data_IF_400486619000
#
_entry.id   IF_400486619000
#
_cell.length_a   1.000
_cell.length_b   1.000
_cell.length_c   1.000
_cell.angle_alpha   90.00
_cell.angle_beta   90.00
_cell.angle_gamma   90.00
#
_symmetry.space_group_name_H-M   'P 1'
#
loop_
_entity.id
_entity.type
_entity.pdbx_description
1 polymer ?
#
# COMPACT_ATOMS: atom_id res chain seq x y z
N UNK A 1 -6.87 3.16 -26.29
CA UNK A 1 -6.11 3.46 -25.26
C UNK A 1 -5.39 2.14 -24.21
N UNK A 2 -4.16 1.86 -23.94
CA UNK A 2 -3.82 1.34 -22.89
C UNK A 2 -4.49 1.21 -21.90
N UNK A 3 -4.81 0.01 -21.38
CA UNK A 3 -5.03 0.03 -20.11
C UNK A 3 -4.44 -0.03 -19.00
N UNK A 4 -4.76 0.81 -17.97
CA UNK A 4 -3.72 1.10 -16.86
C UNK A 4 -4.28 0.13 -15.47
N UNK A 5 -3.02 0.12 -14.69
CA UNK A 5 -3.36 -0.71 -14.01
C UNK A 5 -2.72 0.04 -12.06
N UNK A 6 -3.46 -0.25 -11.44
CA UNK A 6 -3.14 0.64 -9.89
C UNK A 6 -2.30 -0.65 -8.99
N UNK A 7 -1.56 -0.18 -8.17
CA UNK A 7 -1.06 -1.33 -7.07
C UNK A 7 -1.78 -0.66 -5.62
N UNK A 8 -2.61 -1.46 -5.04
CA UNK A 8 -3.09 -1.43 -3.86
C UNK A 8 -2.03 -2.21 -2.83
N UNK A 9 -1.23 -1.19 -1.55
CA UNK A 9 -0.86 -1.90 -0.92
C UNK A 9 -1.32 -2.55 0.21
N UNK A 10 -0.93 -3.34 0.90
CA UNK A 10 -1.29 -4.45 2.09
C UNK A 10 -1.14 -3.72 3.23
N UNK A 11 -1.22 -2.46 3.66
CA UNK A 11 -1.54 -2.04 5.07
C UNK A 11 -1.31 -2.28 5.73
N UNK A 12 -2.89 -2.82 5.80
CA UNK A 12 -3.15 -3.61 6.99
C UNK A 12 -2.10 -5.03 7.32
N UNK A 13 -1.49 -5.27 6.92
CA UNK A 13 -0.35 -6.51 6.93
C UNK A 13 0.32 -5.98 8.26
N UNK A 14 1.26 -4.52 8.50
CA UNK A 14 1.51 -4.12 9.20
C UNK A 14 1.54 -4.05 11.07
N UNK A 15 0.04 -3.89 11.00
CA UNK A 15 -0.40 -4.15 12.18
C UNK A 15 -1.11 -5.60 12.61
N UNK A 16 -1.34 -6.03 11.37
CA UNK A 16 -0.87 -7.76 12.00
C UNK A 16 0.33 -8.80 12.34
N UNK A 17 1.38 -7.61 12.05
CA UNK A 17 2.43 -8.15 12.21
C UNK A 17 3.05 -9.46 11.28
N UNK A 18 2.12 -9.37 10.13
CA UNK A 18 2.69 -10.20 8.85
C UNK A 18 4.11 -9.31 7.93
N UNK A 19 4.00 -7.70 8.09
CA UNK A 19 5.06 -7.54 7.10
C UNK A 19 5.74 -6.15 7.86
N UNK A 20 6.64 -5.78 7.91
CA UNK A 20 7.26 -4.11 8.62
C UNK A 20 6.78 -2.91 7.40
N UNK A 21 6.76 -1.84 8.29
CA UNK A 21 6.64 -0.43 7.07
C UNK A 21 7.65 -0.41 6.05
N UNK A 22 8.84 -1.06 6.03
CA UNK A 22 10.11 -1.25 5.42
C UNK A 22 9.82 -1.83 4.18
N UNK A 23 9.00 -2.79 4.50
CA UNK A 23 8.43 -3.93 3.49
C UNK A 23 7.83 -3.43 2.48
N UNK A 24 6.53 -2.59 3.27
CA UNK A 24 6.14 -1.59 2.10
C UNK A 24 6.34 -0.75 1.17
N UNK A 25 7.76 -0.03 1.90
CA UNK A 25 8.54 0.84 1.12
C UNK A 25 8.72 0.48 -0.13
N UNK A 26 9.56 -0.70 0.01
CA UNK A 26 10.43 -1.91 -0.83
C UNK A 26 9.35 -2.06 -1.83
N UNK A 27 8.07 -2.68 -1.61
CA UNK A 27 7.07 -2.80 -2.48
C UNK A 27 6.73 -2.01 -3.65
N UNK A 28 6.94 -0.57 -3.00
CA UNK A 28 6.38 0.50 -4.19
C UNK A 28 7.72 0.72 -4.75
N UNK A 29 8.30 0.78 -4.33
CA UNK A 29 9.78 1.07 -5.24
C UNK A 29 9.81 -0.16 -6.23
N UNK A 30 9.85 -1.44 -6.11
CA UNK A 30 9.97 -2.09 -6.96
C UNK A 30 8.32 -2.43 -8.03
N UNK A 31 7.08 -1.63 -7.48
CA UNK A 31 5.88 -1.71 -8.48
C UNK A 31 6.47 -0.62 -9.79
N UNK A 32 7.12 0.65 -9.01
CA UNK A 32 7.83 1.43 -9.72
C UNK A 32 9.15 1.07 -10.86
N UNK A 33 9.69 -0.03 -10.48
CA UNK A 33 10.98 0.08 -11.18
C UNK A 33 10.04 -1.08 -12.49
N UNK A 34 8.91 -1.69 -11.96
CA UNK A 34 7.98 -2.84 -13.15
C UNK A 34 7.87 -1.98 -14.13
N UNK A 35 7.80 -0.60 -14.21
CA UNK A 35 6.66 -0.35 -15.19
C UNK A 35 5.26 -0.61 -15.47
N UNK A 36 4.77 -1.59 -14.69
CA UNK A 36 3.91 -2.36 -14.64
C UNK A 36 2.72 -1.47 -13.94
N UNK A 37 2.71 -0.48 -13.51
CA UNK A 37 1.50 0.53 -12.74
C UNK A 37 1.85 1.48 -12.83
N UNK A 38 0.90 2.46 -12.83
CA UNK A 38 0.57 3.66 -12.93
C UNK A 38 0.21 4.63 -11.42
N UNK A 39 0.27 3.86 -10.73
CA UNK A 39 -0.42 4.36 -9.50
C UNK A 39 0.10 3.11 -8.10
N UNK A 40 -0.07 3.99 -7.09
CA UNK A 40 -0.01 2.85 -5.94
C UNK A 40 -1.27 3.91 -4.69
N UNK A 41 -1.56 2.89 -4.32
CA UNK A 41 -2.44 3.70 -3.23
C UNK A 41 -2.59 2.56 -1.70
N UNK A 42 -2.80 2.97 -0.58
CA UNK A 42 -2.43 2.95 0.35
C UNK A 42 -3.38 2.73 1.63
N UNK A 43 -4.28 2.22 1.78
CA UNK A 43 -5.49 2.35 3.03
C UNK A 43 -6.59 1.96 2.17
N UNK A 44 -7.82 1.44 2.29
CA UNK A 44 -8.88 0.98 2.38
C UNK A 44 -10.20 1.28 2.90
N UNK A 45 -9.77 1.48 4.17
CA UNK A 45 -10.67 1.75 5.32
C UNK A 45 -10.21 2.69 6.63
N UNK A 46 -10.51 3.56 7.06
CA UNK A 46 -10.64 4.73 7.84
C UNK A 46 -11.39 4.36 9.06
N UNK A 47 -12.11 3.62 9.33
CA UNK A 47 -12.65 3.42 10.52
C UNK A 47 -13.05 1.84 10.47
N UNK A 48 -12.88 1.03 9.65
CA UNK A 48 -13.33 -0.58 10.38
C UNK A 48 -12.25 -0.65 10.74
N UNK A 49 -11.07 -1.12 10.18
CA UNK A 49 -9.65 -1.78 10.42
C UNK A 49 -8.67 -0.83 10.90
N UNK A 50 -7.74 -1.50 12.12
CA UNK A 50 -6.48 -1.27 12.68
C UNK A 50 -5.70 -1.29 11.35
N UNK A 51 -4.85 0.02 11.24
CA UNK A 51 -4.29 0.03 9.87
C UNK A 51 -2.74 0.83 10.63
N UNK A 52 -1.62 1.42 10.02
CA UNK A 52 -0.50 2.00 10.10
C UNK A 52 -0.44 3.47 10.79
N UNK A 53 -1.32 4.25 9.77
CA UNK A 53 -1.48 5.39 9.97
C UNK A 53 -2.43 5.99 10.63
N UNK A 54 -1.92 6.77 12.03
CA UNK A 54 -2.72 7.10 12.88
C UNK A 54 -3.78 8.54 12.22
N UNK A 55 -4.76 8.37 11.93
CA UNK A 55 -5.63 9.35 12.16
C UNK A 55 -5.96 10.48 13.07
N UNK A 56 -5.34 11.17 13.15
CA UNK A 56 -5.51 11.99 14.40
C UNK A 56 -6.36 13.08 14.11
N UNK A 57 -7.32 13.10 14.71
CA UNK A 57 -8.47 14.40 14.66
C UNK A 57 -7.79 15.86 15.54
#
# INVERSE_FOLDING_TARGET
>A
MAHSFGLILANRAVVLGAITVRDLVDLTLEGERSGAFDAVWVGDSLLAKPRLESVTL
#
